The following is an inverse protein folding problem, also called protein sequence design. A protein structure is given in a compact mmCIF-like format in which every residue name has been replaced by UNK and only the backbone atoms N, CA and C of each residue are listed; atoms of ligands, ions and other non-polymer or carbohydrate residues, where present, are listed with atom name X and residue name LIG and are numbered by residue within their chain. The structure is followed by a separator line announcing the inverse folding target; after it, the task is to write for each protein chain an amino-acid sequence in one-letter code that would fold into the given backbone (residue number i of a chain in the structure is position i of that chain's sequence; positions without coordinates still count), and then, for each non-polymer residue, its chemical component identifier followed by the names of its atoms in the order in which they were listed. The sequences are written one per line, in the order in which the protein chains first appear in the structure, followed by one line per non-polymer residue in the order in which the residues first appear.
data_IF_865894660397
#
_entry.id   IF_865894660397
#
_cell.length_a   1.000
_cell.length_b   1.000
_cell.length_c   1.000
_cell.angle_alpha   90.00
_cell.angle_beta   90.00
_cell.angle_gamma   90.00
#
_symmetry.space_group_name_H-M   'P 1'
#
loop_
_entity.id
_entity.type
_entity.pdbx_description
1 polymer ?
#
# COMPACT_ATOMS: atom_id res chain seq x y z
N UNK A 1 -12.06 -60.08 -12.31
CA UNK A 1 -11.47 -60.72 -11.84
C UNK A 1 -10.30 -59.63 -10.28
N UNK A 2 -10.72 -60.45 -9.03
CA UNK A 2 -10.11 -60.03 -8.06
C UNK A 2 -8.62 -60.13 -8.38
N UNK A 3 -7.58 -59.53 -7.36
CA UNK A 3 -6.71 -60.41 -7.11
C UNK A 3 -5.55 -59.11 -6.53
N UNK A 4 -5.87 -59.35 -5.07
CA UNK A 4 -4.99 -58.52 -3.71
C UNK A 4 -3.48 -58.73 -3.27
N UNK A 5 -2.78 -58.19 -2.89
CA UNK A 5 -1.96 -58.77 -1.69
C UNK A 5 -0.23 -57.95 -2.14
N UNK A 6 0.50 -57.45 -1.21
CA UNK A 6 0.35 -57.52 0.24
C UNK A 6 2.06 -56.35 0.52
N UNK A 7 1.76 -55.44 1.34
CA UNK A 7 2.57 -55.42 2.44
C UNK A 7 4.04 -55.15 2.31
N UNK A 8 4.36 -53.91 3.44
CA UNK A 8 5.68 -53.78 4.18
C UNK A 8 5.49 -52.71 5.06
N UNK A 9 5.78 -52.81 6.23
CA UNK A 9 5.58 -51.58 7.52
C UNK A 9 6.95 -51.00 7.24
N UNK A 10 7.12 -49.66 8.38
CA UNK A 10 7.98 -49.51 9.27
C UNK A 10 7.57 -48.22 9.88
N UNK A 11 7.57 -48.53 11.23
CA UNK A 11 7.47 -47.53 12.51
C UNK A 11 8.63 -47.31 13.12
N UNK A 12 8.51 -45.74 13.57
CA UNK A 12 9.65 -45.48 14.39
C UNK A 12 8.58 -44.49 15.33
N UNK A 13 8.26 -44.67 16.42
CA UNK A 13 8.10 -43.62 17.63
C UNK A 13 9.31 -43.30 18.04
N UNK A 14 9.67 -42.45 18.65
CA UNK A 14 10.40 -41.98 19.97
C UNK A 14 9.88 -40.63 20.89
N UNK A 15 9.49 -41.14 22.01
CA UNK A 15 8.87 -40.15 22.93
C UNK A 15 9.65 -40.07 23.31
N UNK A 16 10.12 -38.80 24.62
CA UNK A 16 10.24 -38.42 25.95
C UNK A 16 11.93 -38.07 26.02
N UNK A 17 11.89 -36.54 26.47
CA UNK A 17 12.74 -36.53 27.46
C UNK A 17 12.33 -35.52 28.12
N UNK A 18 12.35 -35.65 29.17
CA UNK A 18 11.90 -34.78 30.73
C UNK A 18 12.68 -33.67 31.17
N UNK A 19 12.59 -33.14 31.98
CA UNK A 19 13.14 -32.15 32.63
C UNK A 19 14.27 -32.30 33.88
N UNK A 20 15.31 -31.26 33.66
CA UNK A 20 15.74 -31.27 35.10
C UNK A 20 16.52 -29.72 34.90
N UNK A 21 16.09 -29.08 36.63
CA UNK A 21 16.53 -27.37 36.64
C UNK A 21 18.38 -27.79 37.11
N UNK A 22 18.76 -26.26 36.75
CA UNK A 22 19.47 -25.34 37.79
C UNK A 22 20.19 -26.11 38.39
N UNK A 23 21.92 -25.33 37.43
CA UNK A 23 23.39 -25.31 38.76
C UNK A 23 23.66 -24.06 38.18
N UNK A 24 23.76 -23.09 38.62
CA UNK A 24 24.93 -21.37 38.46
C UNK A 24 25.89 -21.97 38.44
N UNK A 25 26.77 -21.30 37.41
CA UNK A 25 28.07 -20.91 37.70
C UNK A 25 28.44 -19.73 37.21
N UNK A 26 28.36 -18.53 37.73
CA UNK A 26 28.94 -17.28 37.23
C UNK A 26 30.84 -18.01 37.13
N UNK A 27 31.03 -17.19 35.71
CA UNK A 27 32.34 -16.26 35.59
C UNK A 27 32.75 -15.67 34.16
N UNK A 28 33.04 -14.60 34.28
CA UNK A 28 33.70 -13.89 33.08
C UNK A 28 33.00 -13.16 31.98
N UNK A 29 32.64 -11.94 32.19
CA UNK A 29 32.60 -11.08 31.02
C UNK A 29 33.62 -11.22 30.06
N UNK A 30 33.59 -11.19 28.73
CA UNK A 30 34.80 -11.02 27.39
C UNK A 30 33.69 -9.70 26.96
N UNK A 31 33.54 -8.98 26.63
CA UNK A 31 33.51 -7.81 26.56
C UNK A 31 33.98 -8.23 24.51
N UNK A 32 32.95 -8.78 23.78
CA UNK A 32 33.30 -8.82 22.43
C UNK A 32 31.92 -7.57 21.79
N UNK A 33 32.21 -6.56 21.46
CA UNK A 33 31.53 -5.72 20.75
C UNK A 33 31.07 -6.43 19.24
N UNK A 34 30.29 -7.15 18.93
CA UNK A 34 29.60 -7.96 17.62
C UNK A 34 28.65 -6.88 17.57
N UNK A 35 28.61 -6.00 16.85
CA UNK A 35 27.66 -4.65 16.36
C UNK A 35 26.66 -6.04 15.22
N UNK A 36 26.05 -6.15 16.13
CA UNK A 36 24.77 -7.15 15.61
C UNK A 36 24.50 -6.15 14.88
N UNK A 37 24.86 -5.53 13.51
CA UNK A 37 23.55 -4.68 12.29
C UNK A 37 22.90 -5.69 12.21
N UNK A 38 21.46 -5.41 13.12
CA UNK A 38 20.58 -6.07 12.60
C UNK A 38 19.70 -5.40 11.57
N UNK A 39 20.16 -6.11 10.17
CA UNK A 39 19.70 -5.92 8.79
C UNK A 39 18.31 -6.44 9.07
N UNK A 40 17.56 -5.11 9.56
CA UNK A 40 15.91 -5.56 9.68
C UNK A 40 15.63 -5.56 8.08
N UNK A 41 15.76 -6.91 7.62
CA UNK A 41 15.34 -6.91 5.82
C UNK A 41 13.62 -6.82 6.90
N UNK A 42 13.01 -6.34 6.46
CA UNK A 42 11.67 -6.09 6.40
C UNK A 42 11.34 -6.85 5.34
N UNK A 43 11.09 -8.06 4.72
CA UNK A 43 10.24 -8.89 4.20
C UNK A 43 8.87 -8.75 4.51
N UNK A 44 8.34 -7.31 3.83
CA UNK A 44 6.89 -7.85 4.07
C UNK A 44 6.72 -8.72 3.31
N UNK A 45 6.24 -9.54 3.76
CA UNK A 45 5.35 -10.90 3.16
C UNK A 45 4.17 -10.29 3.13
N UNK A 46 3.63 -9.75 1.82
CA UNK A 46 2.29 -9.08 1.78
C UNK A 46 1.50 -10.41 1.68
N UNK A 47 0.49 -10.14 3.29
CA UNK A 47 -0.61 -11.59 3.13
C UNK A 47 -1.71 -11.35 2.17
N UNK A 48 -1.56 -12.22 1.50
CA UNK A 48 -2.96 -11.80 0.39
C UNK A 48 -3.82 -13.33 0.68
N UNK A 49 -4.02 -14.05 1.90
CA UNK A 49 -4.75 -14.46 2.77
C UNK A 49 -6.39 -13.88 1.89
N UNK A 50 -7.51 -14.98 1.87
CA UNK A 50 -8.45 -14.25 1.78
C UNK A 50 -9.19 -13.23 2.79
N UNK A 51 -9.01 -13.92 3.69
CA UNK A 51 -9.39 -12.41 5.36
C UNK A 51 -8.47 -11.66 5.13
N UNK A 52 -7.38 -11.77 4.71
CA UNK A 52 -6.35 -10.24 4.66
C UNK A 52 -6.59 -9.25 3.60
N UNK A 53 -7.10 -10.17 2.16
CA UNK A 53 -7.64 -9.28 1.09
C UNK A 53 -9.10 -8.61 1.67
N UNK A 54 -9.85 -9.20 2.22
CA UNK A 54 -11.53 -8.80 2.47
C UNK A 54 -11.35 -8.05 3.44
N UNK A 55 -10.49 -7.87 4.85
CA UNK A 55 -10.35 -6.89 5.68
C UNK A 55 -9.97 -5.74 5.33
N UNK A 56 -8.69 -5.99 3.75
CA UNK A 56 -8.10 -4.74 3.42
C UNK A 56 -9.46 -3.83 2.13
N UNK A 57 -9.89 -4.86 1.76
CA UNK A 57 -11.31 -4.07 1.06
C UNK A 57 -11.88 -3.48 1.77
N UNK A 58 -12.32 -3.46 2.83
CA UNK A 58 -13.34 -3.21 4.01
C UNK A 58 -12.88 -1.84 4.33
N UNK A 59 -11.51 -1.91 4.82
CA UNK A 59 -10.77 -0.65 5.24
C UNK A 59 -11.17 0.18 4.17
N UNK A 60 -10.38 -0.31 3.16
CA UNK A 60 -10.74 0.72 1.84
C UNK A 60 -11.95 1.78 1.77
N UNK A 61 -12.56 0.63 1.09
CA UNK A 61 -14.38 0.65 0.66
C UNK A 61 -14.68 1.81 2.22
N UNK A 62 -14.33 1.77 3.47
CA UNK A 62 -14.77 2.65 4.45
C UNK A 62 -14.10 3.95 4.77
N UNK A 63 -13.02 4.17 4.24
CA UNK A 63 -12.42 5.65 4.21
C UNK A 63 -12.14 6.06 2.95
N UNK A 64 -13.06 5.30 1.61
CA UNK A 64 -13.45 5.93 1.09
C UNK A 64 -15.09 6.22 1.08
N UNK A 65 -15.52 5.78 1.46
CA UNK A 65 -17.14 5.91 1.74
C UNK A 65 -17.22 7.53 2.71
N UNK A 66 -16.42 7.15 3.45
CA UNK A 66 -16.22 8.73 5.03
C UNK A 66 -15.75 9.77 3.86
N UNK A 67 -14.60 9.64 2.93
CA UNK A 67 -13.89 10.69 2.97
C UNK A 67 -14.78 11.46 1.92
N UNK A 68 -15.66 10.10 0.62
CA UNK A 68 -16.96 11.00 -0.57
C UNK A 68 -18.08 10.96 0.07
N UNK A 69 -18.30 10.39 1.02
CA UNK A 69 -19.55 10.90 1.40
C UNK A 69 -20.58 9.23 0.58
N UNK A 70 -20.23 8.58 0.39
CA UNK A 70 -20.97 7.58 -0.65
C UNK A 70 -22.35 6.83 0.38
N UNK A 71 -23.03 6.47 -0.53
CA UNK A 71 -23.75 5.56 0.28
C UNK A 71 -23.58 4.09 0.87
N UNK A 72 -24.76 3.42 1.66
CA UNK A 72 -23.89 2.00 1.71
C UNK A 72 -24.17 1.24 0.64
N UNK A 73 -24.65 1.14 -0.74
CA UNK A 73 -24.95 0.73 -1.52
C UNK A 73 -23.75 0.55 -2.55
N UNK A 74 -23.62 2.05 -2.42
CA UNK A 74 -21.77 2.62 -3.35
C UNK A 74 -20.72 1.86 -2.47
N UNK A 75 -20.80 1.99 -1.28
CA UNK A 75 -19.81 1.47 -0.50
C UNK A 75 -19.28 0.10 -1.00
N UNK A 76 -20.54 -1.18 -0.85
CA UNK A 76 -20.38 -2.49 -0.95
C UNK A 76 -19.58 -2.68 -2.38
N UNK A 77 -20.25 -2.07 -3.41
CA UNK A 77 -19.64 -2.11 -4.50
C UNK A 77 -18.24 -1.55 -4.85
N UNK A 78 -18.03 -0.36 -4.34
CA UNK A 78 -16.38 -0.03 -4.09
C UNK A 78 -15.57 -1.43 -3.67
N UNK A 79 -15.94 -1.61 -2.16
CA UNK A 79 -15.44 -3.01 -1.69
C UNK A 79 -15.21 -4.33 -2.22
N UNK A 80 -16.13 -4.73 -3.19
CA UNK A 80 -16.39 -5.70 -4.09
C UNK A 80 -15.08 -5.41 -5.14
N UNK A 81 -14.67 -4.26 -5.69
CA UNK A 81 -13.80 -3.97 -6.29
C UNK A 81 -12.28 -4.37 -6.04
N UNK A 82 -12.20 -3.57 -4.63
CA UNK A 82 -11.12 -3.64 -3.74
C UNK A 82 -10.98 -5.08 -3.18
N UNK A 83 -11.71 -6.32 -3.21
CA UNK A 83 -11.50 -7.20 -3.07
C UNK A 83 -11.22 -8.11 -4.41
N UNK A 84 -11.89 -7.59 -5.40
CA UNK A 84 -11.41 -8.42 -6.83
C UNK A 84 -10.29 -8.13 -6.83
N UNK A 85 -9.20 -6.56 -6.54
CA UNK A 85 -8.34 -6.32 -6.94
C UNK A 85 -7.14 -7.09 -6.40
N UNK A 86 -7.41 -7.11 -4.83
CA UNK A 86 -6.80 -7.98 -3.95
C UNK A 86 -6.46 -9.67 -4.24
N UNK A 87 -8.19 -9.98 -5.20
CA UNK A 87 -7.24 -11.03 -5.31
C UNK A 87 -6.59 -11.19 -6.90
N UNK A 88 -6.80 -10.68 -7.46
CA UNK A 88 -5.69 -10.53 -8.63
C UNK A 88 -3.94 -10.01 -8.17
N UNK A 89 -4.33 -9.40 -7.40
CA UNK A 89 -2.49 -9.40 -6.68
C UNK A 89 -2.34 -10.04 -6.01
N UNK A 90 -3.03 -11.16 -5.29
CA UNK A 90 -2.27 -12.63 -4.93
C UNK A 90 -2.13 -13.64 -6.18
N UNK A 91 -3.04 -13.71 -7.35
CA UNK A 91 -2.67 -14.03 -8.61
C UNK A 91 -1.19 -13.60 -8.85
N UNK A 92 -0.87 -12.41 -9.53
CA UNK A 92 0.11 -11.47 -9.78
C UNK A 92 1.34 -12.36 -8.91
N UNK A 93 1.41 -11.95 -7.74
CA UNK A 93 2.10 -12.30 -6.75
C UNK A 93 2.46 -14.18 -6.81
N UNK A 94 1.85 -14.84 -6.82
CA UNK A 94 1.69 -16.21 -7.03
C UNK A 94 2.58 -16.76 -8.59
N UNK A 95 2.26 -15.70 -9.66
CA UNK A 95 2.56 -15.97 -10.65
C UNK A 95 4.59 -15.97 -11.41
N UNK A 96 4.25 -14.14 -10.25
CA UNK A 96 5.47 -13.43 -10.64
C UNK A 96 6.70 -14.06 -9.32
N UNK A 97 6.69 -15.10 -8.53
CA UNK A 97 7.44 -15.46 -7.42
C UNK A 97 8.54 -15.56 -7.59
N UNK A 98 9.18 -16.41 -9.02
CA UNK A 98 9.93 -16.83 -9.47
C UNK A 98 10.40 -16.19 -10.25
N UNK A 99 9.81 -15.31 -11.25
CA UNK A 99 10.34 -14.56 -12.63
C UNK A 99 9.38 -12.80 -12.43
N UNK A 100 10.40 -12.26 -12.22
CA UNK A 100 9.96 -10.56 -12.22
C UNK A 100 9.49 -9.78 -13.41
N UNK A 101 10.02 -10.63 -14.26
CA UNK A 101 10.16 -9.95 -15.77
C UNK A 101 8.37 -9.63 -16.34
N UNK A 102 8.47 -8.31 -16.03
CA UNK A 102 6.89 -8.13 -16.10
C UNK A 102 5.42 -7.86 -15.32
N UNK A 103 6.15 -8.18 -14.40
CA UNK A 103 5.03 -8.02 -12.71
C UNK A 103 5.14 -6.61 -12.44
N UNK A 104 5.87 -5.40 -12.99
CA UNK A 104 5.16 -3.86 -12.90
C UNK A 104 4.23 -3.93 -13.79
N UNK A 105 4.09 -4.34 -15.23
CA UNK A 105 3.09 -4.19 -16.31
C UNK A 105 1.95 -4.87 -15.64
N UNK A 106 2.11 -5.83 -15.37
CA UNK A 106 1.19 -6.91 -14.79
C UNK A 106 -0.19 -5.70 -13.64
N UNK A 107 0.75 -5.98 -12.64
CA UNK A 107 0.15 -4.88 -11.73
C UNK A 107 -0.20 -3.51 -11.69
N UNK A 108 0.31 -2.88 -12.97
CA UNK A 108 -0.40 -1.70 -13.62
C UNK A 108 -1.50 -2.18 -14.33
N UNK A 109 -1.46 -2.85 -14.62
CA UNK A 109 -2.93 -3.39 -15.26
C UNK A 109 -3.74 -3.71 -14.51
N UNK A 110 -3.41 -4.15 -13.50
CA UNK A 110 -4.97 -4.41 -12.29
C UNK A 110 -5.04 -3.23 -12.02
N UNK A 111 -4.21 -2.21 -11.64
CA UNK A 111 -4.92 -0.87 -11.34
C UNK A 111 -5.55 -0.03 -11.80
N UNK A 112 -5.21 0.28 -13.48
CA UNK A 112 -6.13 0.18 -14.51
C UNK A 112 -7.16 -0.09 -14.56
N UNK A 113 -7.25 -1.52 -14.38
CA UNK A 113 -8.85 -2.00 -14.49
C UNK A 113 -9.97 -1.91 -13.35
N UNK A 114 -8.83 -2.24 -12.25
CA UNK A 114 -9.53 -1.12 -11.27
C UNK A 114 -10.22 0.29 -11.19
N UNK A 115 -9.40 1.20 -12.03
CA UNK A 115 -9.93 2.37 -12.25
C UNK A 115 -11.48 2.21 -13.07
N UNK A 116 -11.29 1.36 -13.98
CA UNK A 116 -12.07 1.38 -14.73
C UNK A 116 -13.14 0.53 -13.99
N UNK A 117 -13.87 0.05 -13.28
CA UNK A 117 -14.59 -0.55 -12.56
C UNK A 117 -15.02 0.48 -11.34
N UNK A 118 -13.97 1.05 -10.74
CA UNK A 118 -14.32 2.36 -9.98
C UNK A 118 -15.47 2.95 -10.65
N UNK A 119 -15.19 3.65 -11.86
CA UNK A 119 -15.88 4.69 -12.80
C UNK A 119 -17.04 4.34 -13.08
N UNK A 120 -17.39 2.46 -13.58
CA UNK A 120 -18.34 2.21 -13.24
C UNK A 120 -19.47 2.28 -12.04
N UNK A 121 -19.28 2.67 -10.82
CA UNK A 121 -19.98 2.96 -9.91
C UNK A 121 -20.28 3.77 -9.41
N UNK A 122 -19.54 4.67 -9.58
CA UNK A 122 -19.83 6.13 -9.44
C UNK A 122 -20.66 7.47 -10.19
N UNK A 123 -21.64 7.15 -9.69
CA UNK A 123 -22.91 7.85 -10.53
C UNK A 123 -22.77 9.62 -10.65
N UNK A 124 -22.11 9.84 -9.67
CA UNK A 124 -22.05 11.18 -9.50
C UNK A 124 -20.17 11.81 -10.01
N UNK A 125 -20.04 12.11 -11.53
CA UNK A 125 -18.82 12.81 -12.16
C UNK A 125 -17.47 13.37 -11.07
N UNK A 126 -18.55 13.85 -10.12
CA UNK A 126 -17.18 14.83 -9.09
C UNK A 126 -16.80 13.64 -8.54
N UNK A 127 -17.27 13.16 -7.54
CA UNK A 127 -16.52 11.45 -7.04
C UNK A 127 -15.60 10.59 -8.07
N UNK A 128 -15.51 10.48 -8.94
CA UNK A 128 -14.66 9.44 -10.08
C UNK A 128 -13.43 10.84 -9.82
N UNK A 129 -13.82 12.37 -10.03
CA UNK A 129 -12.72 13.19 -10.70
C UNK A 129 -12.06 12.72 -8.86
N UNK A 130 -12.95 13.33 -7.39
CA UNK A 130 -12.54 13.17 -6.20
C UNK A 130 -11.32 11.94 -6.37
N UNK A 131 -11.53 10.68 -6.67
CA UNK A 131 -11.02 9.31 -6.35
C UNK A 131 -10.05 9.39 -7.21
N UNK A 132 -9.48 10.00 -8.49
CA UNK A 132 -8.74 10.06 -9.22
C UNK A 132 -7.39 10.83 -8.78
N UNK A 133 -8.11 12.06 -8.12
CA UNK A 133 -7.13 13.04 -7.20
C UNK A 133 -6.32 12.22 -6.06
N UNK A 134 -6.91 11.55 -5.16
CA UNK A 134 -6.58 11.10 -3.81
C UNK A 134 -6.66 9.22 -4.54
N UNK A 135 -6.23 8.70 -5.70
CA UNK A 135 -6.17 7.30 -5.95
C UNK A 135 -4.80 6.83 -5.61
N UNK A 136 -4.28 7.62 -5.15
CA UNK A 136 -2.72 6.66 -4.75
C UNK A 136 -2.98 6.28 -3.09
N UNK A 137 -3.78 7.09 -2.12
CA UNK A 137 -4.08 6.77 -0.93
C UNK A 137 -4.65 5.69 -0.90
N UNK A 138 -5.26 5.34 -1.67
CA UNK A 138 -5.77 3.66 -1.87
C UNK A 138 -5.08 2.79 -2.55
N UNK A 139 -4.30 2.61 -3.03
CA UNK A 139 -3.38 1.56 -2.94
C UNK A 139 -3.03 0.61 -2.04
N UNK A 140 -2.89 -0.70 -2.55
CA UNK A 140 -2.83 -1.91 -1.50
C UNK A 140 -1.67 -1.91 -0.73
N UNK A 141 -0.41 -1.10 -0.93
CA UNK A 141 0.85 -0.69 0.41
C UNK A 141 0.14 -0.17 0.91
N UNK A 142 -1.01 0.49 1.12
CA UNK A 142 -0.83 1.61 2.59
C UNK A 142 -1.83 0.85 3.43
N UNK A 143 -2.28 -0.25 2.69
CA UNK A 143 -3.46 -1.03 3.60
C UNK A 143 -2.50 -2.90 4.48
N UNK A 144 -1.37 -2.64 3.89
CA UNK A 144 -0.92 -4.32 3.96
C UNK A 144 -0.31 -4.57 5.26
N UNK A 145 -0.36 -3.59 6.21
CA UNK A 145 0.57 -3.69 7.36
C UNK A 145 -0.79 -3.97 8.27
N UNK A 146 -1.09 -4.81 8.41
CA UNK A 146 -2.18 -5.10 9.59
C UNK A 146 -1.91 -4.85 11.03
N UNK A 147 -0.86 -3.93 11.31
CA UNK A 147 -0.55 -3.85 12.99
C UNK A 147 -0.42 -1.86 13.02
N UNK A 148 -1.20 -1.55 11.60
CA UNK A 148 -1.29 0.22 12.24
C UNK A 148 -2.75 0.66 12.10
N UNK A 149 -3.96 -0.11 12.42
CA UNK A 149 -5.02 0.76 12.45
C UNK A 149 -5.67 -0.46 13.23
N UNK A 150 -4.95 -0.87 14.94
CA UNK A 150 -5.73 -1.53 15.99
C UNK A 150 -6.46 -0.14 16.56
N UNK A 151 -7.65 -0.47 16.70
CA UNK A 151 -8.31 0.52 17.93
C UNK A 151 -7.73 2.05 18.42
N UNK A 152 -8.58 2.38 18.72
CA UNK A 152 -8.59 3.87 18.82
C UNK A 152 -9.78 4.31 19.47
N UNK A 153 -10.89 3.18 20.14
CA UNK A 153 -11.96 3.40 21.03
C UNK A 153 -11.29 3.54 22.18
N UNK A 154 -11.00 5.15 22.59
CA UNK A 154 -11.31 6.06 23.59
C UNK A 154 -11.17 7.27 23.68
N UNK A 155 -12.59 7.86 23.31
CA UNK A 155 -12.77 9.27 23.76
C UNK A 155 -11.98 9.87 24.38
N UNK A 156 -11.42 11.40 24.06
CA UNK A 156 -11.93 12.34 24.66
C UNK A 156 -11.34 13.59 23.87
N UNK A 157 -11.23 14.50 23.86
CA UNK A 157 -11.01 16.34 23.71
C UNK A 157 -9.83 16.50 22.50
N UNK A 158 -10.01 16.67 21.15
CA UNK A 158 -9.80 17.76 20.92
C UNK A 158 -9.83 17.73 19.23
N UNK A 159 -11.08 18.66 18.67
CA UNK A 159 -10.81 18.84 17.31
C UNK A 159 -9.57 19.13 16.92
N UNK A 160 -8.84 18.30 16.85
CA UNK A 160 -7.68 18.68 15.45
C UNK A 160 -8.35 18.52 13.51
N UNK A 161 -8.96 18.91 13.37
CA UNK A 161 -8.63 19.43 11.47
C UNK A 161 -7.59 18.51 11.23
N UNK A 162 -7.60 16.85 11.27
CA UNK A 162 -7.07 16.05 9.78
C UNK A 162 -7.55 16.55 8.86
N UNK A 163 -7.72 17.75 8.15
CA UNK A 163 -7.41 18.62 6.76
C UNK A 163 -6.36 17.73 6.31
N UNK A 164 -6.77 16.54 5.76
CA UNK A 164 -5.60 15.75 4.64
C UNK A 164 -6.25 16.34 3.13
N UNK A 165 -6.80 17.58 3.11
CA UNK A 165 -6.74 18.32 1.90
C UNK A 165 -5.51 18.90 2.18
N UNK A 166 -4.72 19.01 1.34
CA UNK A 166 -3.67 19.70 0.24
C UNK A 166 -4.35 21.10 0.37
N UNK A 167 -4.70 21.95 1.07
CA UNK A 167 -5.35 23.39 1.47
C UNK A 167 -4.28 24.17 0.17
N UNK A 168 -5.19 24.68 -0.56
CA UNK A 168 -5.12 25.36 -2.16
C UNK A 168 -4.01 27.05 -1.42
N UNK A 169 -1.99 26.24 -1.52
CA UNK A 169 -1.22 27.08 -1.30
C UNK A 169 -0.38 26.39 -0.57
N UNK A 170 -0.17 24.76 0.08
CA UNK A 170 0.39 24.28 0.12
C UNK A 170 1.84 23.69 -0.30
N UNK A 171 2.26 24.23 0.45
CA UNK A 171 3.99 23.66 -0.11
C UNK A 171 4.99 22.61 1.26
N UNK A 172 5.40 21.76 -0.07
CA UNK A 172 5.83 20.36 0.63
C UNK A 172 7.79 20.94 0.04
N UNK A 173 8.45 20.57 0.98
CA UNK A 173 9.61 20.08 0.66
C UNK A 173 9.87 18.75 1.41
N UNK A 174 10.81 17.71 0.49
CA UNK A 174 10.90 16.66 0.94
C UNK A 174 12.78 16.57 1.34
N UNK A 175 12.99 15.83 2.07
CA UNK A 175 14.62 15.76 2.76
C UNK A 175 15.95 15.72 1.32
N UNK A 176 15.26 15.03 0.17
CA UNK A 176 16.21 14.99 -1.15
C UNK A 176 16.21 16.64 -2.07
N UNK A 177 15.59 17.75 -1.43
CA UNK A 177 15.63 19.05 -2.15
C UNK A 177 14.31 19.30 -2.80
N UNK A 178 13.74 18.51 -3.21
CA UNK A 178 12.56 18.81 -4.01
C UNK A 178 11.32 19.76 -3.19
N UNK A 179 10.26 20.67 -4.28
CA UNK A 179 10.01 21.45 -3.58
C UNK A 179 8.42 21.17 -4.47
N UNK A 180 7.58 20.63 -4.18
CA UNK A 180 5.92 20.41 -4.52
C UNK A 180 5.09 21.87 -4.24
N UNK A 181 4.17 22.56 -4.78
CA UNK A 181 3.31 23.96 -4.29
C UNK A 181 2.64 23.35 -5.15
N UNK A 182 0.72 23.45 -4.21
CA UNK A 182 -0.33 23.63 -4.79
C UNK A 182 -0.52 24.74 -4.36
N UNK A 183 -1.19 26.04 -5.98
CA UNK A 183 -1.40 27.21 -5.60
C UNK A 183 -2.96 26.58 -5.28
N UNK A 184 -3.83 28.19 -4.82
CA UNK A 184 -4.85 27.84 -4.87
C UNK A 184 -5.84 27.96 -5.89
N UNK A 185 -5.27 28.23 -7.27
CA UNK A 185 -6.15 28.19 -8.51
C UNK A 185 -5.59 26.60 -8.88
N UNK A 186 -5.07 25.44 -8.27
CA UNK A 186 -5.37 23.99 -8.21
C UNK A 186 -3.96 23.91 -9.22
N UNK A 187 -3.56 24.85 -9.45
CA UNK A 187 -1.90 24.72 -10.28
C UNK A 187 -0.95 23.91 -9.10
N UNK A 188 -0.13 23.25 -10.09
CA UNK A 188 1.01 22.19 -9.25
C UNK A 188 2.10 22.72 -9.95
N UNK A 189 3.12 23.39 -8.97
CA UNK A 189 4.50 23.40 -9.22
C UNK A 189 5.82 22.53 -8.96
N UNK A 190 6.07 22.09 -9.80
CA UNK A 190 7.70 20.89 -8.57
C UNK A 190 8.73 21.77 -9.04
N UNK A 191 9.66 21.94 -8.61
CA UNK A 191 10.84 21.76 -8.49
C UNK A 191 11.99 20.97 -8.06
N UNK A 192 12.56 19.78 -8.48
CA UNK A 192 13.72 19.06 -7.63
C UNK A 192 14.97 19.64 -7.07
N UNK A 193 15.71 18.68 -7.18
CA UNK A 193 16.63 19.11 -6.06
C UNK A 193 17.93 19.83 -7.37
N UNK A 194 18.04 19.58 -8.38
CA UNK A 194 18.24 19.82 -9.36
C UNK A 194 18.51 20.85 -10.63
N UNK A 195 17.01 21.41 -10.29
CA UNK A 195 17.05 22.74 -10.31
C UNK A 195 15.60 22.58 -11.65
N UNK A 196 15.73 21.52 -11.98
CA UNK A 196 14.07 21.37 -13.25
C UNK A 196 13.24 22.15 -12.52
N UNK A 197 12.17 22.44 -13.38
CA UNK A 197 10.74 23.08 -12.95
C UNK A 197 9.57 22.56 -14.01
N UNK A 198 8.48 21.83 -13.13
CA UNK A 198 7.13 21.74 -13.64
C UNK A 198 6.26 22.56 -13.38
N UNK A 199 5.55 22.95 -14.02
CA UNK A 199 4.20 22.85 -13.98
C UNK A 199 2.67 22.54 -14.74
N UNK A 200 2.32 22.07 -14.04
CA UNK A 200 0.80 21.64 -14.48
C UNK A 200 -0.52 22.60 -13.98
N UNK A 201 -0.95 22.76 -15.00
CA UNK A 201 -2.49 24.23 -15.04
C UNK A 201 -3.41 23.19 -14.72
N UNK A 202 -4.09 23.30 -13.69
CA UNK A 202 -5.29 23.22 -13.11
C UNK A 202 -6.77 23.76 -14.19
N UNK A 203 -6.85 24.10 -15.12
CA UNK A 203 -7.50 25.16 -15.77
C UNK A 203 -7.97 23.92 -17.25
N UNK A 204 -6.39 23.83 -18.39
CA UNK A 204 -6.22 23.47 -19.44
C UNK A 204 -5.65 22.39 -19.55
N UNK A 205 -5.07 21.76 -18.07
CA UNK A 205 -4.12 20.50 -18.10
C UNK A 205 -2.80 20.62 -18.73
N UNK A 206 -2.55 21.93 -19.39
CA UNK A 206 -1.18 21.86 -19.56
C UNK A 206 0.00 21.89 -18.56
N UNK A 207 0.72 21.21 -19.35
CA UNK A 207 2.28 20.82 -18.38
C UNK A 207 3.26 21.81 -18.83
N UNK A 208 3.42 22.44 -18.43
CA UNK A 208 5.00 23.71 -18.47
C UNK A 208 6.47 22.88 -18.28
N UNK A 209 7.29 22.34 -18.34
CA UNK A 209 8.71 21.87 -18.36
C UNK A 209 9.59 22.75 -18.43
N UNK A 210 10.69 23.05 -17.65
CA UNK A 210 12.23 23.81 -17.72
C UNK A 210 13.33 22.96 -17.12
N UNK A 211 14.01 22.23 -17.77
CA UNK A 211 14.75 21.91 -17.47
C UNK A 211 15.86 23.02 -16.60
N UNK A 212 16.84 22.49 -15.84
CA UNK A 212 18.07 23.43 -15.45
C UNK A 212 18.90 24.42 -16.19
N UNK A 213 18.82 23.55 -17.16
CA UNK A 213 20.59 24.17 -18.27
C UNK A 213 19.06 23.88 -19.54
N UNK A 214 18.02 24.25 -19.64
CA UNK A 214 17.43 23.99 -20.91
C UNK A 214 16.12 25.44 -21.04
N UNK A 215 15.96 25.33 -22.24
CA UNK A 215 14.83 26.03 -22.70
C UNK A 215 13.19 25.57 -22.34
N UNK A 216 12.05 26.11 -21.81
CA UNK A 216 10.89 26.00 -21.32
C UNK A 216 10.11 25.11 -22.36
N UNK A 217 9.41 23.92 -22.07
CA UNK A 217 8.44 23.14 -23.10
C UNK A 217 7.41 23.20 -22.72
N UNK A 218 6.12 23.74 -23.65
CA UNK A 218 4.77 23.65 -23.25
C UNK A 218 4.30 22.59 -23.87
N UNK A 219 3.58 21.32 -22.99
CA UNK A 219 2.99 20.48 -23.31
C UNK A 219 1.92 20.27 -23.61
N UNK A 220 0.52 20.57 -24.45
CA UNK A 220 -0.69 20.90 -24.26
C UNK A 220 -1.59 19.40 -24.90
#
# INVERSE_FOLDING_TARGET
MKKTLLLLSAAAAFSLGSCSENNTADTAATDDMTTTTTTTTTSTSMDYSPEAVNSRADRMANDMATSMKFDDATRTKVRDIYATRGQRMAELNQKYMTDTMGMAAARRDIYTTTDTEMKSVFTDPTQYSAYESSRSNYYDERYMDNSSMGSSDNMNASSADMDNSMDAGSKMKDDAGNKVKVQADGDVKMKDAEGNKAKMDADDGTVKMKPADGDKTVIK
#
